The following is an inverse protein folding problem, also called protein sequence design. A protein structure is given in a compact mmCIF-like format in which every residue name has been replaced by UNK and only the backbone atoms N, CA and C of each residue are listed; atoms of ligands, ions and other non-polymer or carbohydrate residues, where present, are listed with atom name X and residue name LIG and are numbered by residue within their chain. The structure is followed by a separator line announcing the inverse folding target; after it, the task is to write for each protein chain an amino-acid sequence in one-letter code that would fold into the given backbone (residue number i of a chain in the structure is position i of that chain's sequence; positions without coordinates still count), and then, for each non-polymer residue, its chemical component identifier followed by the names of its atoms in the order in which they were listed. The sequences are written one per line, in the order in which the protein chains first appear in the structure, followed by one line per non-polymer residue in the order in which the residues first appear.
data_IF_873076677273
#
_entry.id   IF_873076677273
#
_cell.length_a   1.000
_cell.length_b   1.000
_cell.length_c   1.000
_cell.angle_alpha   90.00
_cell.angle_beta   90.00
_cell.angle_gamma   90.00
#
_symmetry.space_group_name_H-M   'P 1'
#
loop_
_entity.id
_entity.type
_entity.pdbx_description
1 polymer ?
#
# COMPACT_ATOMS: atom_id res chain seq x y z
N UNK A 1 -4.76 -18.90 -4.55
CA UNK A 1 -3.66 -18.31 -5.78
C UNK A 1 -2.73 -16.92 -4.81
N UNK A 2 -1.74 -17.01 -4.53
CA UNK A 2 -0.61 -15.84 -4.15
C UNK A 2 -0.32 -15.22 -5.25
N UNK A 3 -0.70 -14.05 -5.24
CA UNK A 3 -0.04 -13.08 -6.64
C UNK A 3 1.13 -12.81 -6.60
N UNK A 4 2.08 -13.13 -7.80
CA UNK A 4 3.21 -12.88 -7.61
C UNK A 4 3.87 -11.69 -7.44
N UNK A 5 5.01 -11.46 -6.20
CA UNK A 5 5.43 -10.28 -5.97
C UNK A 5 5.78 -9.53 -6.52
N UNK A 6 5.71 -8.24 -7.46
CA UNK A 6 6.34 -7.46 -8.23
C UNK A 6 7.28 -6.56 -7.33
N UNK A 7 8.55 -6.60 -7.69
CA UNK A 7 9.23 -5.27 -7.46
C UNK A 7 9.21 -4.40 -7.75
N UNK A 8 8.11 -3.19 -8.52
CA UNK A 8 8.21 -2.07 -9.02
C UNK A 8 6.72 -2.35 -9.76
N UNK A 9 6.22 -0.57 -9.80
CA UNK A 9 4.59 -0.95 -10.64
C UNK A 9 5.13 -1.05 -12.31
N UNK A 10 6.25 -0.57 -12.45
CA UNK A 10 6.66 -1.02 -14.26
C UNK A 10 7.04 -2.52 -14.64
N UNK A 11 7.24 -3.45 -13.64
CA UNK A 11 7.66 -5.08 -13.73
C UNK A 11 6.17 -5.07 -13.79
N UNK A 12 5.14 -4.96 -12.94
CA UNK A 12 3.85 -5.17 -12.62
C UNK A 12 2.95 -4.75 -14.23
N UNK A 13 2.85 -3.67 -14.49
CA UNK A 13 2.58 -4.05 -16.16
C UNK A 13 3.37 -4.31 -17.66
N UNK A 14 5.02 -4.20 -17.58
CA UNK A 14 5.53 -5.36 -18.32
C UNK A 14 5.34 -6.57 -18.20
N UNK A 15 5.27 -7.23 -17.01
CA UNK A 15 4.94 -8.84 -16.99
C UNK A 15 2.90 -9.27 -16.75
N UNK A 16 2.50 -8.20 -16.08
CA UNK A 16 1.33 -9.04 -15.05
C UNK A 16 0.12 -9.01 -16.42
N UNK A 17 -0.59 -9.19 -16.29
CA UNK A 17 -2.21 -8.89 -16.84
C UNK A 17 -2.65 -8.02 -17.71
N UNK A 18 -1.87 -6.82 -16.96
CA UNK A 18 -2.22 -5.52 -17.81
C UNK A 18 -1.34 -4.66 -18.78
N UNK A 19 -0.25 -5.96 -19.47
CA UNK A 19 0.74 -5.61 -20.26
C UNK A 19 0.79 -5.81 -21.55
N UNK A 20 -0.76 -6.10 -21.91
CA UNK A 20 -1.85 -5.90 -23.21
C UNK A 20 -2.21 -4.84 -23.15
N UNK A 21 -2.90 -4.00 -22.26
CA UNK A 21 -3.12 -2.40 -22.18
C UNK A 21 -2.19 -1.35 -22.37
N UNK A 22 -1.08 -1.82 -22.70
CA UNK A 22 -0.19 -0.82 -22.46
C UNK A 22 0.36 -0.07 -23.71
N UNK A 23 0.40 0.49 -24.30
CA UNK A 23 0.74 1.30 -25.46
C UNK A 23 2.32 2.16 -25.31
N UNK A 24 2.56 2.59 -24.32
CA UNK A 24 3.60 3.21 -24.45
C UNK A 24 4.57 3.53 -23.23
N UNK A 25 5.90 2.87 -22.69
CA UNK A 25 6.02 2.98 -21.84
C UNK A 25 7.82 3.30 -21.71
N UNK A 26 7.92 4.71 -20.75
CA UNK A 26 9.10 5.18 -20.24
C UNK A 26 9.80 4.75 -19.20
N UNK A 27 11.24 5.45 -19.43
CA UNK A 27 11.89 5.49 -17.75
C UNK A 27 12.89 6.48 -17.92
N UNK A 28 13.06 6.44 -16.74
CA UNK A 28 14.27 8.15 -16.63
C UNK A 28 15.75 7.54 -15.87
N UNK A 29 15.95 7.00 -16.56
CA UNK A 29 17.35 5.75 -15.64
C UNK A 29 16.75 5.05 -14.74
N UNK A 30 15.30 4.83 -14.23
CA UNK A 30 15.09 3.90 -13.20
C UNK A 30 14.61 4.88 -11.93
N UNK A 31 14.59 6.55 -12.38
CA UNK A 31 14.30 7.32 -11.36
C UNK A 31 12.74 7.44 -11.46
N UNK A 32 12.19 7.58 -12.58
CA UNK A 32 10.66 7.12 -12.72
C UNK A 32 10.40 6.21 -14.00
N UNK A 33 9.08 5.75 -13.79
CA UNK A 33 8.74 5.38 -14.77
C UNK A 33 7.12 5.49 -15.26
N UNK A 34 6.83 5.62 -16.58
CA UNK A 34 5.29 6.48 -16.92
C UNK A 34 5.39 5.23 -18.36
N UNK A 35 3.86 4.78 -18.11
CA UNK A 35 3.12 4.21 -18.76
C UNK A 35 1.81 4.61 -19.05
N UNK A 36 1.67 4.51 -20.41
CA UNK A 36 0.40 4.97 -21.23
C UNK A 36 -0.69 4.27 -21.50
N UNK A 37 -1.91 3.32 -21.35
CA UNK A 37 -2.46 2.40 -21.19
C UNK A 37 -4.13 2.95 -21.79
N UNK A 38 -4.50 2.20 -22.19
CA UNK A 38 -6.35 1.81 -22.47
C UNK A 38 -6.73 0.86 -22.36
N UNK A 39 -7.07 1.09 -21.07
CA UNK A 39 -8.23 0.46 -20.16
C UNK A 39 -9.21 0.15 -20.52
N UNK A 40 -9.78 -1.07 -20.82
CA UNK A 40 -11.34 -1.39 -20.67
C UNK A 40 -11.93 -1.22 -19.22
N UNK A 41 -13.44 -0.98 -19.66
CA UNK A 41 -14.59 -1.15 -18.41
C UNK A 41 -14.10 -2.21 -17.77
N UNK A 42 -13.64 -2.80 -16.61
CA UNK A 42 -13.63 -3.62 -15.37
C UNK A 42 -13.67 -3.48 -14.31
N UNK A 43 -14.00 -4.33 -13.17
CA UNK A 43 -12.74 -4.11 -12.33
C UNK A 43 -11.77 -4.99 -12.05
N UNK A 44 -10.79 -3.98 -11.38
CA UNK A 44 -8.99 -4.30 -11.36
C UNK A 44 -8.38 -4.12 -9.94
N UNK A 45 -7.99 -5.49 -10.20
CA UNK A 45 -7.02 -5.54 -8.72
C UNK A 45 -5.37 -5.20 -9.13
N UNK A 46 -4.82 -4.66 -8.43
CA UNK A 46 -3.38 -4.33 -8.45
C UNK A 46 -2.51 -4.62 -7.21
N UNK A 47 -1.75 -5.36 -7.47
CA UNK A 47 -0.79 -6.06 -6.28
C UNK A 47 0.09 -4.59 -5.38
N UNK A 48 0.26 -5.14 -4.46
CA UNK A 48 1.10 -4.23 -3.76
C UNK A 48 2.43 -4.13 -4.59
N UNK A 49 2.94 -3.00 -4.68
CA UNK A 49 4.37 -1.87 -4.94
C UNK A 49 4.38 -1.26 -3.98
N UNK A 50 6.06 -1.25 -4.27
CA UNK A 50 7.01 0.05 -3.72
C UNK A 50 7.34 1.38 -3.84
N UNK A 51 5.73 1.77 -5.16
CA UNK A 51 5.96 3.11 -5.84
C UNK A 51 4.70 3.70 -5.25
N UNK A 52 5.32 5.12 -5.01
CA UNK A 52 3.88 5.91 -5.09
C UNK A 52 3.49 6.45 -6.50
N UNK A 53 2.02 5.98 -7.01
CA UNK A 53 1.51 5.90 -8.51
C UNK A 53 0.24 7.28 -8.75
N UNK A 54 0.46 8.14 -9.55
CA UNK A 54 -0.64 9.09 -9.80
C UNK A 54 -0.72 8.22 -11.15
N UNK A 55 -2.36 7.91 -11.42
CA UNK A 55 -2.99 8.00 -12.49
C UNK A 55 -3.69 8.72 -12.97
N UNK A 56 -3.11 9.30 -14.21
CA UNK A 56 -3.43 10.76 -15.23
C UNK A 56 -4.67 10.30 -16.07
N UNK A 57 -6.05 10.64 -15.95
CA UNK A 57 -7.20 10.22 -17.04
C UNK A 57 -7.00 11.43 -17.77
N UNK A 58 -6.24 10.75 -19.08
CA UNK A 58 -6.43 11.94 -20.02
C UNK A 58 -7.11 12.76 -20.80
N UNK A 59 -8.43 12.18 -20.95
CA UNK A 59 -9.67 12.48 -21.53
C UNK A 59 -11.37 13.09 -20.70
N UNK A 60 -11.30 12.51 -19.48
CA UNK A 60 -12.05 12.65 -18.51
C UNK A 60 -13.30 11.88 -18.76
N UNK A 61 -14.71 12.05 -17.65
CA UNK A 61 -15.19 11.07 -18.21
C UNK A 61 -15.12 9.92 -17.49
N UNK A 62 -14.71 9.19 -16.76
CA UNK A 62 -14.35 7.76 -16.45
C UNK A 62 -15.21 8.14 -15.13
N UNK A 63 -16.10 7.57 -14.47
CA UNK A 63 -16.18 7.08 -12.99
C UNK A 63 -15.63 6.09 -12.77
N UNK A 64 -14.95 6.31 -11.20
CA UNK A 64 -14.16 5.40 -10.60
C UNK A 64 -14.30 5.11 -9.29
N UNK A 65 -14.58 3.94 -8.97
CA UNK A 65 -15.49 3.27 -7.84
C UNK A 65 -13.84 2.47 -7.16
N UNK A 66 -13.11 3.04 -5.95
CA UNK A 66 -11.86 2.38 -5.77
C UNK A 66 -11.37 2.75 -4.30
N UNK A 67 -10.60 1.89 -3.69
CA UNK A 67 -9.74 2.21 -3.15
C UNK A 67 -8.14 2.33 -3.17
N UNK A 68 -7.53 3.45 -2.91
CA UNK A 68 -5.91 3.26 -3.48
C UNK A 68 -5.06 3.39 -2.48
N UNK A 69 -5.52 3.27 -1.39
CA UNK A 69 -5.20 3.51 0.33
C UNK A 69 -5.46 4.67 1.56
N UNK A 70 -6.32 5.08 0.48
CA UNK A 70 -7.45 6.05 1.67
C UNK A 70 -8.88 6.15 2.06
N UNK A 71 -9.17 4.51 1.74
CA UNK A 71 -10.37 3.85 2.09
C UNK A 71 -11.16 4.08 0.62
N UNK A 72 -12.33 4.18 0.47
CA UNK A 72 -13.05 3.58 -0.26
C UNK A 72 -13.96 5.01 -0.87
N UNK A 73 -13.87 5.19 -2.42
CA UNK A 73 -14.21 7.05 -2.53
C UNK A 73 -14.72 6.05 -3.56
N UNK A 74 -15.36 6.85 -4.79
CA UNK A 74 -16.49 7.42 -5.68
C UNK A 74 -16.31 8.56 -6.81
N UNK A 75 -15.93 8.52 -7.94
CA UNK A 75 -15.36 9.94 -8.50
C UNK A 75 -16.02 10.05 -9.79
N UNK A 76 -16.26 10.85 -10.60
CA UNK A 76 -15.45 10.79 -11.86
C UNK A 76 -14.60 12.12 -12.24
N UNK A 77 -13.95 11.57 -13.00
CA UNK A 77 -12.90 12.37 -13.21
C UNK A 77 -12.77 13.85 -14.29
N UNK A 78 -11.90 13.99 -14.10
CA UNK A 78 -12.08 15.59 -14.96
C UNK A 78 -10.67 15.12 -16.10
N UNK A 79 -11.19 16.00 -17.44
CA UNK A 79 -9.62 16.06 -18.33
C UNK A 79 -8.64 16.26 -17.96
N UNK A 80 -7.44 15.44 -17.98
CA UNK A 80 -6.52 15.16 -17.02
C UNK A 80 -6.26 15.62 -15.70
N UNK A 81 -7.62 15.09 -14.91
CA UNK A 81 -7.35 14.89 -13.62
C UNK A 81 -6.73 13.61 -13.31
N UNK A 82 -6.20 13.08 -12.00
CA UNK A 82 -5.63 12.75 -11.57
C UNK A 82 -6.04 11.69 -9.96
N UNK A 83 -5.53 10.41 -9.43
CA UNK A 83 -5.72 9.53 -8.43
C UNK A 83 -4.59 9.11 -8.26
N UNK A 84 -4.59 9.01 -6.73
CA UNK A 84 -2.90 8.51 -6.22
C UNK A 84 -3.25 7.35 -6.14
N UNK A 85 -2.65 6.31 -5.96
CA UNK A 85 -2.50 5.07 -5.31
C UNK A 85 -1.43 5.00 -4.17
N UNK A 86 -1.67 4.74 -3.14
CA UNK A 86 -0.75 4.24 -2.14
C UNK A 86 0.61 3.35 -2.07
N UNK A 87 1.97 3.41 -1.96
CA UNK A 87 2.82 2.91 -1.92
C UNK A 87 2.68 1.60 -0.52
N UNK A 88 3.04 -0.12 -0.87
CA UNK A 88 2.87 -0.95 -0.65
C UNK A 88 1.10 -1.49 -0.11
N UNK A 89 0.52 -1.23 -1.13
CA UNK A 89 -1.19 -0.63 -0.94
C UNK A 89 -1.50 -1.82 -2.14
N UNK A 90 -2.18 -2.93 -1.93
CA UNK A 90 -2.93 -3.93 -3.01
C UNK A 90 -4.43 -2.80 -3.43
N UNK A 91 -4.28 -2.35 -4.85
CA UNK A 91 -5.02 -1.53 -4.81
C UNK A 91 -7.04 -2.51 -5.73
N UNK A 92 -7.85 -1.54 -5.16
CA UNK A 92 -8.82 -2.17 -5.85
C UNK A 92 -9.88 -1.22 -6.55
N UNK A 93 -9.76 -1.25 -7.94
CA UNK A 93 -10.41 0.03 -8.50
C UNK A 93 -11.65 -0.59 -9.63
N UNK A 94 -12.98 0.17 -9.76
CA UNK A 94 -13.97 -0.43 -10.76
C UNK A 94 -14.16 0.67 -11.47
N UNK A 95 -13.44 0.69 -13.29
CA UNK A 95 -14.18 1.56 -13.66
C UNK A 95 -14.93 1.53 -15.28
N UNK A 96 -16.18 2.07 -15.26
CA UNK A 96 -17.49 2.01 -15.81
C UNK A 96 -17.12 2.50 -17.40
N UNK A 97 -15.86 2.57 -18.04
CA UNK A 97 -16.02 2.80 -19.25
C UNK A 97 -14.47 2.76 -19.72
N UNK A 98 -14.56 2.39 -20.81
CA UNK A 98 -12.93 2.26 -20.98
C UNK A 98 -12.25 3.77 -21.28
N UNK A 99 -11.01 3.56 -21.03
CA UNK A 99 -10.35 5.13 -20.54
C UNK A 99 -8.61 4.83 -20.93
N UNK A 100 -8.28 6.26 -21.19
CA UNK A 100 -6.56 6.33 -21.64
C UNK A 100 -6.02 7.17 -20.07
N UNK A 101 -4.86 6.62 -19.91
CA UNK A 101 -4.69 6.81 -18.70
C UNK A 101 -2.93 7.09 -18.70
N UNK A 102 -2.61 7.86 -18.15
CA UNK A 102 -0.71 8.03 -17.88
C UNK A 102 -0.73 7.44 -16.72
N UNK A 103 0.19 6.79 -16.16
CA UNK A 103 0.73 6.54 -15.15
C UNK A 103 2.14 6.98 -14.88
N UNK A 104 2.51 8.03 -13.53
CA UNK A 104 3.82 7.97 -13.75
C UNK A 104 4.10 7.75 -12.09
N UNK A 105 5.00 6.31 -12.14
CA UNK A 105 5.86 5.80 -10.27
C UNK A 105 6.93 6.22 -9.94
N UNK A 106 6.96 6.31 -9.12
CA UNK A 106 7.94 6.84 -8.35
C UNK A 106 8.20 6.41 -7.21
N UNK A 107 9.43 5.54 -7.81
CA UNK A 107 10.03 4.14 -6.72
C UNK A 107 10.47 5.30 -5.53
N UNK A 108 10.09 4.69 -4.58
CA UNK A 108 10.24 4.99 -3.09
C UNK A 108 11.60 4.87 -2.67
N UNK A 109 12.75 4.30 -3.20
CA UNK A 109 13.97 3.73 -2.80
C UNK A 109 14.54 5.11 -3.26
N UNK A 110 14.29 5.68 -4.72
CA UNK A 110 14.96 6.63 -5.34
C UNK A 110 14.77 7.78 -5.16
N UNK A 111 13.73 8.30 -4.10
CA UNK A 111 12.93 9.51 -3.61
C UNK A 111 12.63 9.38 -2.33
N UNK A 112 12.95 8.29 -1.41
CA UNK A 112 12.73 8.91 -0.13
C UNK A 112 13.77 9.49 0.35
N UNK A 113 15.13 9.85 0.09
CA UNK A 113 16.16 10.68 0.18
C UNK A 113 15.67 12.35 0.45
N UNK A 114 15.30 12.32 -0.79
CA UNK A 114 15.29 14.00 -1.53
C UNK A 114 13.88 14.29 -0.40
N UNK A 115 13.07 13.08 0.29
CA UNK A 115 11.90 13.96 0.90
C UNK A 115 11.90 13.71 1.93
N UNK A 116 13.15 13.20 2.31
CA UNK A 116 13.63 12.94 3.71
C UNK A 116 14.17 14.23 4.09
N UNK A 117 15.01 14.65 3.13
CA UNK A 117 15.78 16.20 2.96
C UNK A 117 14.44 17.08 3.09
N UNK A 118 13.82 17.17 2.69
CA UNK A 118 12.76 18.26 2.45
C UNK A 118 11.73 18.31 3.98
N UNK A 119 11.66 16.88 4.09
CA UNK A 119 10.49 17.00 5.86
C UNK A 119 11.60 16.94 6.91
N UNK A 120 13.18 16.52 6.95
CA UNK A 120 13.96 16.64 8.30
C UNK A 120 13.65 15.70 8.47
N UNK A 121 13.65 14.50 7.60
CA UNK A 121 13.61 13.12 7.80
C UNK A 121 12.79 12.61 8.45
N UNK A 122 11.36 13.35 8.22
CA UNK A 122 10.13 12.81 8.59
C UNK A 122 9.05 13.01 7.32
N UNK A 123 9.01 12.44 6.31
CA UNK A 123 7.93 12.31 4.90
C UNK A 123 7.89 10.65 5.08
N UNK A 124 6.52 10.67 5.09
CA UNK A 124 5.80 9.60 5.00
C UNK A 124 4.55 9.84 4.48
N UNK A 125 4.33 8.86 3.36
CA UNK A 125 3.05 8.95 2.02
C UNK A 125 2.25 8.13 2.95
N UNK A 126 1.96 7.28 4.18
CA UNK A 126 1.21 6.40 4.89
C UNK A 126 0.24 7.89 5.57
N UNK A 127 -0.98 7.42 5.66
CA UNK A 127 -2.01 8.07 6.06
C UNK A 127 -2.19 9.40 5.79
N UNK A 128 -2.25 9.82 4.53
CA UNK A 128 -2.64 10.79 3.78
C UNK A 128 -4.03 11.06 3.31
N UNK A 129 -4.25 11.76 3.23
CA UNK A 129 -5.89 11.74 2.96
C UNK A 129 -5.84 11.71 1.05
N UNK A 130 -4.87 12.08 0.48
CA UNK A 130 -5.00 12.18 -0.75
C UNK A 130 -4.99 10.89 -1.66
N UNK A 131 -5.09 9.84 -0.80
CA UNK A 131 -5.54 8.74 -1.75
C UNK A 131 -6.96 8.17 -1.64
N UNK A 132 -8.11 9.55 -1.59
CA UNK A 132 -9.46 8.93 -1.30
C UNK A 132 -10.32 9.92 -1.98
N UNK A 133 -9.49 10.59 -3.11
CA UNK A 133 -10.46 11.06 -4.30
C UNK A 133 -9.42 12.10 -5.65
N UNK A 134 -10.51 12.26 -6.58
CA UNK A 134 -9.29 12.75 -7.45
C UNK A 134 -9.20 14.04 -7.34
N UNK A 135 -7.91 14.75 -8.31
CA UNK A 135 -7.29 15.96 -8.05
C UNK A 135 -7.50 16.85 -9.30
N UNK A 136 -7.39 17.77 -9.61
CA UNK A 136 -7.69 18.57 -10.55
C UNK A 136 -6.72 19.72 -10.57
N UNK A 137 -5.36 19.79 -10.75
CA UNK A 137 -4.62 21.29 -10.58
C UNK A 137 -3.54 21.33 -11.70
N UNK A 138 -3.66 22.67 -12.07
CA UNK A 138 -2.79 22.81 -13.23
C UNK A 138 -1.64 23.00 -13.10
N UNK A 139 -0.77 22.98 -12.07
CA UNK A 139 0.55 23.16 -11.84
C UNK A 139 0.91 21.75 -11.96
N UNK A 140 -0.07 20.73 -11.44
CA UNK A 140 0.68 19.16 -11.49
C UNK A 140 0.45 18.46 -12.90
N UNK A 141 -0.59 18.95 -13.70
CA UNK A 141 -0.85 18.83 -14.95
C UNK A 141 0.20 19.88 -15.93
N UNK A 142 0.49 20.89 -15.74
CA UNK A 142 1.49 20.92 -16.73
C UNK A 142 2.77 20.63 -16.42
N UNK A 143 3.19 19.73 -14.99
CA UNK A 143 4.38 19.13 -14.60
C UNK A 143 4.21 17.51 -14.90
N UNK A 144 3.13 17.01 -14.95
CA UNK A 144 3.33 15.93 -15.97
C UNK A 144 3.04 15.65 -17.45
N UNK A 145 2.75 16.62 -18.13
CA UNK A 145 2.73 17.12 -19.59
C UNK A 145 4.37 16.96 -19.78
N UNK A 146 4.79 18.41 -19.63
CA UNK A 146 6.62 18.20 -19.08
C UNK A 146 7.39 17.36 -18.64
N UNK A 147 6.96 16.62 -18.08
CA UNK A 147 7.91 15.41 -17.39
C UNK A 147 8.06 14.26 -18.26
N UNK A 148 6.89 13.83 -19.30
CA UNK A 148 6.08 13.11 -20.45
C UNK A 148 7.28 13.42 -21.47
N UNK A 149 7.52 14.77 -21.79
CA UNK A 149 7.95 15.21 -23.00
C UNK A 149 9.62 15.22 -22.65
N UNK A 150 9.99 15.17 -21.65
CA UNK A 150 11.76 15.25 -20.81
C UNK A 150 12.24 13.86 -21.35
N UNK A 151 11.06 13.31 -21.16
CA UNK A 151 11.53 11.54 -21.19
C UNK A 151 11.43 10.82 -22.38
N UNK A 152 11.45 11.45 -23.33
CA UNK A 152 11.35 11.05 -24.93
C UNK A 152 12.74 10.95 -25.03
N UNK A 153 13.79 11.56 -24.90
CA UNK A 153 15.27 11.36 -25.12
C UNK A 153 16.18 10.81 -23.51
N UNK A 154 17.04 9.68 -23.94
CA UNK A 154 17.31 8.65 -22.87
C UNK A 154 18.85 9.49 -22.71
N UNK A 155 19.64 9.88 -21.58
CA UNK A 155 20.70 11.13 -21.44
C UNK A 155 20.69 11.26 -19.91
N UNK A 156 22.12 11.62 -19.68
CA UNK A 156 22.09 12.43 -18.18
C UNK A 156 21.18 13.97 -18.07
N UNK A 157 21.34 14.51 -18.89
CA UNK A 157 20.26 15.79 -19.30
C UNK A 157 19.20 14.86 -18.57
N UNK A 158 18.41 14.50 -19.30
CA UNK A 158 16.85 14.06 -19.61
C UNK A 158 16.83 13.60 -17.84
N UNK A 159 17.63 12.68 -17.24
CA UNK A 159 17.77 12.38 -15.85
C UNK A 159 17.53 13.34 -14.35
N UNK A 160 18.54 14.48 -14.90
CA UNK A 160 18.04 15.46 -13.91
C UNK A 160 16.79 15.94 -13.97
N UNK A 161 16.64 16.90 -15.34
CA UNK A 161 15.57 17.43 -16.12
C UNK A 161 14.28 16.79 -15.15
N UNK A 162 13.72 15.76 -15.51
CA UNK A 162 12.97 14.42 -14.99
C UNK A 162 12.64 14.26 -13.40
N UNK A 163 13.84 14.38 -12.33
CA UNK A 163 14.15 14.45 -11.12
C UNK A 163 14.27 16.04 -10.82
N UNK A 164 14.03 17.44 -11.47
CA UNK A 164 13.71 18.47 -11.01
C UNK A 164 11.94 18.41 -11.06
N UNK A 165 11.36 17.85 -12.09
CA UNK A 165 10.15 18.01 -12.85
C UNK A 165 9.35 16.86 -11.49
N UNK A 166 10.16 15.74 -11.22
CA UNK A 166 9.36 14.97 -9.86
C UNK A 166 9.32 15.42 -8.72
N UNK A 167 10.71 16.39 -8.47
CA UNK A 167 10.64 17.16 -7.03
C UNK A 167 9.41 18.16 -6.82
N UNK A 168 9.11 18.73 -8.14
CA UNK A 168 8.03 19.90 -8.29
C UNK A 168 6.33 18.98 -8.30
N UNK A 169 6.42 17.81 -8.70
CA UNK A 169 5.30 17.17 -8.74
C UNK A 169 4.90 16.86 -7.33
N UNK A 170 6.22 16.20 -6.50
CA UNK A 170 5.72 15.76 -5.24
C UNK A 170 5.94 16.61 -4.20
N UNK A 171 6.08 17.76 -3.94
CA UNK A 171 6.00 19.13 -3.55
C UNK A 171 4.69 19.72 -3.63
N UNK A 172 4.10 19.71 -4.83
CA UNK A 172 2.80 19.88 -5.12
C UNK A 172 2.06 18.70 -4.36
N UNK A 173 1.75 17.37 -4.24
CA UNK A 173 1.22 16.33 -3.80
C UNK A 173 1.38 16.33 -2.54
N UNK A 174 2.18 16.94 -1.67
CA UNK A 174 2.45 17.19 -0.14
C UNK A 174 1.93 17.88 -0.03
N UNK A 175 1.90 19.45 -0.36
CA UNK A 175 0.66 20.47 -0.65
C UNK A 175 -0.83 19.76 -0.68
N UNK A 176 -1.26 19.00 -1.41
CA UNK A 176 -2.39 18.81 -1.50
C UNK A 176 -3.08 17.63 -0.21
N UNK A 177 -1.89 16.83 0.13
CA UNK A 177 -2.03 15.93 1.18
C UNK A 177 -2.06 16.72 2.57
N UNK A 178 -2.05 17.61 2.64
CA UNK A 178 -2.36 18.34 4.07
C UNK A 178 -0.85 18.24 4.69
N UNK A 179 0.44 17.64 3.99
CA UNK A 179 1.13 17.21 4.63
C UNK A 179 2.21 18.64 5.11
N UNK A 180 2.12 18.52 6.16
CA UNK A 180 2.90 19.97 6.96
C UNK A 180 4.64 19.35 6.69
N UNK A 181 4.89 20.12 5.56
CA UNK A 181 6.46 20.13 5.74
C UNK A 181 6.81 20.78 6.42
N UNK A 182 6.31 21.56 7.60
CA UNK A 182 7.25 22.04 8.62
C UNK A 182 7.05 20.79 9.56
N UNK A 183 8.55 21.01 10.14
CA UNK A 183 9.03 19.41 10.87
C UNK A 183 8.11 19.12 12.11
N UNK A 184 7.32 18.38 11.77
CA UNK A 184 7.09 17.39 13.25
C UNK A 184 7.50 17.29 14.18
N UNK A 185 7.53 18.50 15.21
CA UNK A 185 8.33 18.18 16.66
C UNK A 185 8.21 16.53 17.00
N UNK A 186 8.87 15.98 17.25
CA UNK A 186 9.05 14.65 17.95
C UNK A 186 8.40 13.32 16.84
N UNK A 187 9.11 12.48 17.40
CA UNK A 187 8.68 11.21 16.40
C UNK A 187 10.27 10.45 16.21
N UNK A 188 10.27 9.25 15.42
CA UNK A 188 11.68 8.43 14.99
C UNK A 188 11.56 9.45 13.87
N UNK A 189 12.96 9.37 13.59
CA UNK A 189 13.55 9.57 11.86
C UNK A 189 12.93 8.36 11.30
N UNK A 190 12.53 8.77 9.87
CA UNK A 190 12.14 7.92 9.27
C UNK A 190 13.40 6.84 8.77
N UNK A 191 14.38 6.95 9.45
CA UNK A 191 15.12 5.65 9.09
C UNK A 191 15.52 5.00 10.32
N UNK A 192 15.21 5.40 11.25
CA UNK A 192 15.17 4.91 12.78
C UNK A 192 13.98 4.03 12.65
N UNK A 193 12.37 4.43 11.94
CA UNK A 193 11.36 3.76 12.30
C UNK A 193 11.35 2.62 11.24
N UNK A 194 11.62 3.11 9.90
CA UNK A 194 12.09 1.80 9.22
C UNK A 194 12.87 0.30 10.03
N UNK A 195 14.15 1.08 10.11
CA UNK A 195 15.21 -0.38 11.14
C UNK A 195 14.26 -0.95 12.38
N UNK A 196 13.76 -0.11 13.09
CA UNK A 196 13.27 -1.05 13.75
C UNK A 196 12.21 -1.75 13.44
N UNK A 197 11.04 -1.50 12.83
CA UNK A 197 10.10 -2.15 12.30
C UNK A 197 10.68 -3.50 11.53
N UNK A 198 11.64 -3.21 10.58
CA UNK A 198 12.63 -4.46 9.47
C UNK A 198 12.86 -5.74 10.82
N UNK A 199 13.55 -4.61 12.15
CA UNK A 199 14.12 -6.05 12.99
C UNK A 199 13.14 -6.32 13.85
N UNK A 200 11.92 -5.59 13.85
CA UNK A 200 10.79 -6.59 14.80
C UNK A 200 10.54 -8.01 13.67
N UNK A 201 10.33 -7.67 12.56
CA UNK A 201 9.68 -8.57 11.35
C UNK A 201 10.85 -9.56 11.14
N UNK A 202 12.23 -9.38 11.19
CA UNK A 202 13.16 -10.46 11.18
C UNK A 202 13.10 -11.47 12.21
N UNK A 203 13.40 -10.79 13.85
CA UNK A 203 13.40 -11.43 15.10
C UNK A 203 12.07 -11.17 15.37
N UNK A 204 10.73 -11.82 14.81
CA UNK A 204 9.54 -11.79 14.99
C UNK A 204 9.24 -12.71 16.32
N UNK A 205 9.87 -13.88 15.81
CA UNK A 205 9.70 -15.21 16.92
C UNK A 205 10.64 -15.04 18.39
N UNK A 206 11.55 -14.20 18.37
CA UNK A 206 12.39 -13.74 19.72
C UNK A 206 11.67 -12.83 20.48
N UNK A 207 12.57 -13.02 21.38
CA UNK A 207 12.27 -11.97 22.68
C UNK A 207 13.11 -10.46 22.35
N UNK A 208 12.33 -9.68 22.05
CA UNK A 208 12.98 -8.24 21.65
C UNK A 208 12.68 -7.66 22.27
N UNK A 209 14.05 -6.76 23.59
CA UNK A 209 13.68 -6.20 24.36
C UNK A 209 13.55 -4.44 24.04
N UNK A 210 13.17 -3.77 24.60
CA UNK A 210 12.35 -2.13 24.36
C UNK A 210 14.68 -1.70 24.22
N UNK A 211 15.28 -2.08 25.19
CA UNK A 211 16.88 -1.54 25.08
C UNK A 211 17.38 -2.34 23.67
N UNK A 212 17.42 -3.30 23.65
CA UNK A 212 18.02 -3.26 21.83
C UNK A 212 17.59 -2.35 20.70
N UNK A 213 15.79 -2.45 20.79
CA UNK A 213 15.21 -1.83 19.86
C UNK A 213 15.91 0.05 19.90
N UNK A 214 15.89 0.59 21.38
CA UNK A 214 16.66 1.92 21.60
C UNK A 214 17.94 1.73 21.13
N UNK A 215 18.98 0.81 21.07
CA UNK A 215 19.86 0.89 20.72
C UNK A 215 20.66 0.97 19.73
N UNK A 216 19.69 0.01 18.89
CA UNK A 216 19.72 -0.41 17.36
C UNK A 216 19.62 1.26 16.55
N UNK A 217 19.06 1.86 17.49
CA UNK A 217 18.61 3.59 16.36
C UNK A 217 19.31 4.63 17.65
N UNK A 218 20.09 4.28 18.35
CA UNK A 218 20.98 5.05 19.06
C UNK A 218 20.40 6.32 20.17
N UNK A 219 19.28 5.75 20.89
CA UNK A 219 18.07 6.39 21.69
C UNK A 219 18.25 5.69 22.99
N UNK A 220 18.01 6.80 24.52
CA UNK A 220 17.63 5.93 25.24
C UNK A 220 16.08 5.12 25.32
N UNK A 221 16.03 4.45 25.63
CA UNK A 221 14.99 3.15 25.65
C UNK A 221 13.40 3.87 26.16
N UNK A 222 13.29 4.76 26.87
CA UNK A 222 12.58 6.08 27.29
C UNK A 222 12.24 6.95 26.55
N UNK A 223 13.23 7.49 25.63
CA UNK A 223 13.18 8.10 24.64
C UNK A 223 12.53 7.80 23.30
N UNK A 224 13.11 6.54 22.91
CA UNK A 224 12.63 5.74 22.35
C UNK A 224 11.46 5.09 22.25
N UNK A 225 10.90 4.90 22.93
CA UNK A 225 9.04 4.42 23.78
C UNK A 225 8.26 5.10 23.27
N UNK A 226 8.96 6.66 23.53
CA UNK A 226 7.94 7.83 23.55
C UNK A 226 7.93 8.25 21.59
N UNK A 227 9.19 8.21 21.63
CA UNK A 227 9.36 9.11 19.61
C UNK A 227 8.30 7.69 18.73
N UNK A 228 8.89 6.47 19.43
CA UNK A 228 7.81 5.22 18.36
C UNK A 228 6.50 5.45 18.82
N UNK A 229 5.61 5.44 20.06
CA UNK A 229 4.68 5.79 20.03
C UNK A 229 3.94 7.48 19.51
N UNK A 230 4.73 8.13 19.37
CA UNK A 230 4.74 9.04 18.54
C UNK A 230 4.63 9.17 16.70
N UNK A 231 5.26 8.24 16.29
CA UNK A 231 5.74 7.88 15.07
C UNK A 231 4.79 6.89 14.30
N UNK A 232 4.35 6.06 15.38
CA UNK A 232 3.40 4.45 14.54
C UNK A 232 2.19 4.88 15.44
N UNK A 233 1.52 5.37 16.49
CA UNK A 233 0.50 5.70 17.23
C UNK A 233 0.22 4.47 18.45
N UNK A 234 1.24 3.78 19.00
CA UNK A 234 0.87 2.58 19.64
C UNK A 234 2.24 2.13 20.01
N UNK A 235 2.26 1.89 21.63
CA UNK A 235 4.07 1.37 21.97
C UNK A 235 4.76 0.22 21.23
N UNK A 236 5.79 0.40 21.59
CA UNK A 236 6.88 -0.91 20.62
C UNK A 236 6.33 -2.29 20.60
N UNK A 237 5.70 -2.57 21.90
CA UNK A 237 5.70 -3.89 22.84
C UNK A 237 3.89 -3.55 22.01
N UNK A 238 3.41 -2.96 21.80
CA UNK A 238 1.67 -3.42 21.33
C UNK A 238 2.07 -3.42 19.81
N UNK A 239 2.73 -2.40 19.23
CA UNK A 239 3.40 -3.13 17.96
C UNK A 239 3.63 -4.13 17.63
N UNK A 240 4.57 -4.74 18.43
CA UNK A 240 5.15 -6.23 18.35
C UNK A 240 4.29 -7.10 18.55
N UNK A 241 3.20 -7.15 19.30
CA UNK A 241 2.08 -7.78 19.20
C UNK A 241 1.08 -7.78 18.25
N UNK A 242 0.99 -6.76 17.60
CA UNK A 242 0.25 -7.08 16.71
C UNK A 242 0.87 -7.44 15.46
N UNK A 243 2.30 -7.52 15.07
CA UNK A 243 2.68 -8.10 13.74
C UNK A 243 2.44 -9.69 14.17
N UNK A 244 2.83 -10.32 15.70
CA UNK A 244 2.70 -11.42 15.88
C UNK A 244 1.22 -11.76 15.57
N UNK A 245 0.64 -11.33 16.18
CA UNK A 245 -1.02 -11.87 15.81
C UNK A 245 -1.43 -11.73 13.62
N UNK A 246 -0.74 -10.60 13.44
CA UNK A 246 -0.80 -10.77 12.18
C UNK A 246 -0.16 -11.88 11.23
N UNK A 247 1.01 -12.32 11.74
CA UNK A 247 1.38 -13.22 11.40
C UNK A 247 0.95 -14.61 11.88
N UNK A 248 0.33 -14.83 12.71
CA UNK A 248 -1.05 -15.94 13.46
C UNK A 248 -1.77 -16.11 12.39
N UNK A 249 -2.82 -15.00 11.89
CA UNK A 249 -3.58 -15.42 11.26
C UNK A 249 -3.30 -15.91 10.59
N UNK A 250 -1.86 -15.38 9.24
CA UNK A 250 -1.47 -16.06 7.89
C UNK A 250 -1.11 -17.00 7.91
N UNK A 251 -0.61 -17.95 9.48
CA UNK A 251 -0.12 -19.11 9.60
C UNK A 251 -1.21 -20.34 9.98
N UNK A 252 -2.27 -19.32 10.30
CA UNK A 252 -3.47 -20.30 10.59
C UNK A 252 -4.42 -20.42 9.02
N UNK A 253 -3.87 -19.59 8.18
CA UNK A 253 -5.12 -19.20 7.05
C UNK A 253 -4.01 -20.72 5.90
N UNK A 254 -3.10 -20.11 6.27
CA UNK A 254 -2.16 -20.87 5.00
C UNK A 254 -1.45 -22.51 5.63
N UNK A 255 -1.45 -22.74 6.77
CA UNK A 255 -0.83 -23.80 6.96
C UNK A 255 -1.44 -25.25 7.85
N UNK A 256 -0.86 -26.21 7.71
CA UNK A 256 -1.59 -27.25 8.82
C UNK A 256 -0.92 -27.29 10.70
N UNK A 257 0.14 -26.19 10.24
CA UNK A 257 1.18 -26.27 11.89
C UNK A 257 0.02 -26.19 13.25
N UNK A 258 0.44 -27.15 14.34
CA UNK A 258 -0.58 -26.52 15.37
C UNK A 258 -0.49 -25.45 15.88
N UNK A 259 -1.41 -25.26 16.48
CA UNK A 259 -1.28 -23.47 17.45
C UNK A 259 -0.13 -24.19 18.65
N UNK A 260 0.15 -25.30 18.70
CA UNK A 260 1.73 -25.17 19.86
C UNK A 260 2.53 -24.65 18.63
N UNK A 261 2.87 -25.32 17.86
CA UNK A 261 4.08 -24.65 16.61
C UNK A 261 4.02 -23.30 16.04
N UNK A 262 2.65 -23.09 15.93
CA UNK A 262 2.32 -21.46 15.57
C UNK A 262 3.18 -20.29 16.79
N UNK A 263 2.94 -20.31 17.92
CA UNK A 263 2.50 -19.99 18.88
C UNK A 263 4.23 -20.00 19.31
N UNK A 264 5.39 -20.88 19.05
CA UNK A 264 7.07 -20.80 19.16
C UNK A 264 7.59 -19.58 17.45
N UNK A 265 6.76 -20.12 16.45
CA UNK A 265 6.53 -19.58 15.51
C UNK A 265 6.92 -17.79 15.72
N UNK A 266 5.68 -17.62 16.28
CA UNK A 266 5.43 -16.10 16.33
C UNK A 266 5.88 -15.83 18.33
N UNK A 267 7.03 -16.37 18.35
CA UNK A 267 7.17 -16.00 19.78
C UNK A 267 6.88 -15.57 20.77
N UNK A 268 5.88 -16.72 20.98
CA UNK A 268 5.51 -16.89 21.82
C UNK A 268 5.73 -18.35 23.25
N UNK A 269 5.69 -18.35 24.15
CA UNK A 269 6.34 -19.56 24.90
C UNK A 269 5.48 -20.95 24.85
N UNK A 270 3.83 -20.62 24.53
CA UNK A 270 3.18 -21.70 24.47
C UNK A 270 2.00 -21.32 24.02
N UNK A 271 1.17 -22.12 23.35
CA UNK A 271 -0.55 -22.23 23.06
C UNK A 271 -1.40 -21.80 23.70
N UNK A 272 -1.22 -21.23 25.16
CA UNK A 272 -2.20 -21.29 26.04
C UNK A 272 -1.88 -19.50 26.28
N UNK A 273 -0.47 -18.84 26.29
CA UNK A 273 -0.50 -17.88 25.90
C UNK A 273 -0.94 -16.76 24.59
N UNK A 274 -0.33 -17.50 23.30
CA UNK A 274 -1.17 -17.05 22.53
C UNK A 274 -2.61 -16.83 22.23
N UNK A 275 -3.11 -18.18 22.72
CA UNK A 275 -4.99 -18.37 22.31
C UNK A 275 -5.19 -16.85 23.67
N UNK A 276 -4.77 -16.75 24.56
CA UNK A 276 -4.88 -15.67 25.62
C UNK A 276 -5.17 -14.72 24.63
N UNK A 277 -3.83 -14.19 24.27
CA UNK A 277 -4.18 -12.84 23.13
C UNK A 277 -4.81 -12.98 22.22
N UNK A 278 -4.65 -13.63 21.82
CA UNK A 278 -5.63 -13.80 20.15
C UNK A 278 -6.61 -13.35 20.47
N UNK A 279 -7.70 -14.15 21.83
CA UNK A 279 -8.92 -14.00 21.72
C UNK A 279 -9.01 -12.59 22.57
N UNK A 280 -8.11 -12.10 23.04
CA UNK A 280 -8.15 -10.80 23.62
C UNK A 280 -8.40 -10.07 22.24
N UNK A 281 -8.01 -10.33 20.98
CA UNK A 281 -7.49 -9.34 19.89
C UNK A 281 -8.74 -9.42 18.77
N UNK A 282 -9.56 -10.50 18.85
CA UNK A 282 -10.06 -11.27 17.76
C UNK A 282 -10.81 -11.97 18.13
N UNK A 283 -11.22 -11.86 19.35
CA UNK A 283 -12.52 -12.28 20.28
C UNK A 283 -12.94 -13.73 19.91
N UNK A 284 -11.98 -14.48 19.86
CA UNK A 284 -12.32 -15.90 19.43
C UNK A 284 -11.46 -16.61 19.31
N UNK A 285 -10.98 -17.62 19.65
CA UNK A 285 -9.57 -18.78 19.86
C UNK A 285 -9.13 -18.96 18.47
N UNK A 286 -7.91 -19.10 18.27
CA UNK A 286 -6.82 -19.57 17.19
C UNK A 286 -7.55 -20.62 16.12
N UNK A 287 -7.92 -21.41 17.04
CA UNK A 287 -8.83 -22.60 16.32
C UNK A 287 -10.24 -22.48 15.64
N UNK A 288 -10.69 -21.77 16.44
CA UNK A 288 -12.12 -20.94 16.14
C UNK A 288 -11.61 -20.35 15.05
N UNK A 289 -11.00 -19.77 14.87
CA UNK A 289 -10.22 -18.86 13.74
C UNK A 289 -9.87 -19.67 12.07
N UNK A 290 -9.04 -20.41 12.39
CA UNK A 290 -8.78 -21.43 11.97
C UNK A 290 -10.02 -22.33 11.04
N UNK A 291 -11.00 -22.44 11.48
CA UNK A 291 -12.27 -23.00 11.03
C UNK A 291 -13.53 -22.31 10.41
N UNK A 292 -13.37 -21.02 11.08
CA UNK A 292 -14.15 -20.33 10.07
C UNK A 292 -13.45 -19.30 8.40
N UNK A 293 -12.19 -19.42 8.98
CA UNK A 293 -11.55 -18.72 7.42
C UNK A 293 -11.22 -20.11 6.35
N UNK A 294 -11.23 -21.67 7.09
CA UNK A 294 -11.30 -22.48 6.04
C UNK A 294 -12.52 -23.74 5.84
N UNK A 295 -13.38 -22.82 6.35
CA UNK A 295 -14.82 -23.63 5.91
C UNK A 295 -15.17 -23.25 4.64
N UNK A 296 -15.74 -24.18 3.90
CA UNK A 296 -15.85 -24.00 2.54
C UNK A 296 -17.37 -23.25 2.46
N UNK A 297 -17.14 -21.98 1.87
CA UNK A 297 -18.40 -21.25 1.44
C UNK A 297 -19.75 -22.23 1.50
N UNK A 298 -20.38 -21.86 2.43
CA UNK A 298 -21.76 -22.78 2.08
C UNK A 298 -22.59 -21.81 0.72
N UNK A 299 -22.52 -22.26 -0.58
CA UNK A 299 -23.79 -21.96 -1.57
C UNK A 299 -25.09 -22.19 -0.85
N UNK A 300 -25.62 -20.80 -0.15
CA UNK A 300 -26.80 -21.04 -0.08
C UNK A 300 -27.40 -21.51 -1.40
N UNK A 301 -27.93 -22.88 -1.43
CA UNK A 301 -29.21 -23.30 -2.44
C UNK A 301 -29.70 -22.44 -2.70
N UNK A 302 -30.54 -22.03 -3.62
CA UNK A 302 -31.68 -21.57 -4.13
C UNK A 302 -33.02 -22.67 -4.25
N UNK A 303 -33.18 -23.20 -3.17
CA UNK A 303 -34.72 -24.08 -3.59
C UNK A 303 -35.27 -23.91 -4.28
N UNK A 304 -35.24 -23.88 -5.40
CA UNK A 304 -36.43 -23.25 -6.24
C UNK A 304 -37.74 -24.61 -6.00
N UNK A 305 -38.74 -24.20 -4.95
CA UNK A 305 -39.87 -24.94 -5.17
C UNK A 305 -40.73 -24.00 -6.34
N UNK A 306 -40.53 -25.21 -7.22
CA UNK A 306 -41.63 -25.21 -8.37
C UNK A 306 -42.75 -25.98 -7.94
N UNK A 307 -43.86 -25.96 -7.51
CA UNK A 307 -45.33 -25.85 -7.15
C UNK A 307 -45.67 -26.28 -8.65
N UNK A 308 -45.75 -27.28 -9.14
CA UNK A 308 -46.54 -27.97 -10.23
C UNK A 308 -47.71 -28.08 -9.25
N UNK A 309 -48.74 -26.47 -10.32
CA UNK A 309 -50.16 -27.19 -10.43
C UNK A 309 -50.41 -27.68 -11.22
N UNK A 310 -51.40 -28.65 -10.85
CA UNK A 310 -52.10 -29.79 -12.04
C UNK A 310 -53.29 -28.99 -12.17
N UNK A 311 -53.62 -29.32 -13.63
CA UNK A 311 -55.03 -28.79 -14.48
C UNK A 311 -55.42 -30.30 -14.20
N UNK A 312 -56.64 -30.20 -13.51
CA UNK A 312 -57.37 -31.06 -14.20
C UNK A 312 -58.96 -30.18 -14.37
N UNK A 313 -59.65 -30.94 -15.34
CA UNK A 313 -60.95 -30.24 -16.86
C UNK A 313 -61.24 -28.99 -17.27
#
# INVERSE_FOLDING_TARGET
MTMPAYSSFAQWYKQGPRAPDVQVMKSSGGILNMIEATQPAKKMYDPAVPDLVLHQDLFGGSHISANLGGGHFDVTTKRGGFVLAAPNFANYSRVDTSHHIRSFAFPLAQWQSVLDEVADGKFSFGGLEIYSKAYTTPAIQSALRNLWSICEEEGPPSRLLARAAGCEILAELCRLGGASIAPTKGGLAPWAKRRCIELMHMRLSEDISLDELAAEVQLSPFHFARMFKQSLGVPPRVYLTQLRMEKTCELLEQTDLSVTEIALEVGYSSNQVLARVFLKKRHMSPSEYRRSVRAPVRSFGLVSDVSTFGTDQ
#
